data_IF_686659342305
#
_entry.id   IF_686659342305
#
_cell.length_a   1.000
_cell.length_b   1.000
_cell.length_c   1.000
_cell.angle_alpha   90.00
_cell.angle_beta   90.00
_cell.angle_gamma   90.00
#
_symmetry.space_group_name_H-M   'P 1'
#
loop_
_entity.id
_entity.type
_entity.pdbx_description
1 polymer ?
#
# COMPACT_ATOMS: atom_id res chain seq x y z
N UNK A 1 -3.37 -9.12 23.02
CA UNK A 1 -2.33 -8.23 23.65
C UNK A 1 -2.60 -7.65 22.48
N UNK A 2 -2.80 -5.95 22.21
CA UNK A 2 -2.78 -5.45 21.22
C UNK A 2 -1.04 -4.73 20.70
N UNK A 3 -0.39 -5.33 20.40
CA UNK A 3 1.01 -4.66 20.32
C UNK A 3 1.15 -3.00 19.16
N UNK A 4 0.11 -3.29 18.66
CA UNK A 4 0.06 -1.57 17.95
C UNK A 4 -0.11 -0.78 18.70
N UNK A 5 -1.41 -1.00 19.20
CA UNK A 5 -2.37 -0.03 20.02
C UNK A 5 -1.18 0.34 20.83
N UNK A 6 -1.08 -0.28 22.16
CA UNK A 6 0.23 -0.05 23.23
C UNK A 6 1.04 0.71 22.83
N UNK A 7 1.97 0.44 21.29
CA UNK A 7 2.68 1.55 21.10
C UNK A 7 2.84 2.44 20.49
N UNK A 8 1.02 2.94 19.91
CA UNK A 8 0.30 4.31 19.53
C UNK A 8 0.19 4.97 21.05
N UNK A 9 -0.24 4.34 21.74
CA UNK A 9 -0.51 5.35 23.13
C UNK A 9 0.63 5.37 23.87
N UNK A 10 1.74 4.50 23.84
CA UNK A 10 2.72 5.08 24.32
C UNK A 10 4.01 6.04 23.78
N UNK A 11 3.47 6.51 22.18
CA UNK A 11 3.78 7.72 21.60
C UNK A 11 4.86 6.87 20.93
N UNK A 12 5.17 5.47 20.43
CA UNK A 12 6.30 5.18 20.23
C UNK A 12 6.22 5.09 18.48
N UNK A 13 4.39 5.15 17.99
CA UNK A 13 4.32 5.10 16.79
C UNK A 13 2.97 6.30 16.74
N UNK A 14 3.22 7.09 15.74
CA UNK A 14 2.19 8.34 15.29
C UNK A 14 1.34 7.32 14.10
N UNK A 15 0.27 7.63 14.45
CA UNK A 15 -1.19 7.20 13.87
C UNK A 15 -1.40 8.15 12.90
N UNK A 16 -1.13 8.27 11.17
CA UNK A 16 -1.17 9.19 10.74
C UNK A 16 -2.55 8.50 9.95
N UNK A 17 -3.83 9.35 9.24
CA UNK A 17 -4.99 9.03 8.31
C UNK A 17 -4.20 9.49 7.37
N UNK A 18 -4.64 7.77 6.21
CA UNK A 18 -4.13 8.05 4.73
C UNK A 18 -5.58 7.31 4.18
N UNK A 19 -6.17 8.35 3.55
CA UNK A 19 -6.94 8.04 2.11
C UNK A 19 -6.94 6.83 1.38
N UNK A 20 -8.34 6.06 1.28
CA UNK A 20 -7.72 4.77 0.66
C UNK A 20 -7.12 4.76 -0.84
N UNK A 21 -7.62 5.68 -1.34
CA UNK A 21 -6.89 6.19 -2.86
C UNK A 21 -5.75 6.73 -2.86
N UNK A 22 -5.08 6.70 -1.54
CA UNK A 22 -3.87 7.45 -1.22
C UNK A 22 -3.16 6.12 -0.91
N UNK A 23 -4.02 4.91 0.20
CA UNK A 23 -3.04 3.53 0.46
C UNK A 23 -2.59 2.80 -0.33
N UNK A 24 -1.21 2.64 -0.45
CA UNK A 24 -0.43 2.27 -1.54
C UNK A 24 -0.57 0.61 -0.92
N UNK A 25 -0.52 0.59 0.12
CA UNK A 25 0.07 -0.66 0.98
C UNK A 25 -1.48 -1.66 0.63
N UNK A 26 -2.52 -0.84 1.15
CA UNK A 26 -3.98 -1.68 0.79
C UNK A 26 -3.91 -2.32 -0.77
N UNK A 27 -3.64 -1.36 -1.80
CA UNK A 27 -3.32 -2.09 -2.85
C UNK A 27 -3.10 -2.78 -3.68
N UNK A 28 -1.11 -3.16 -2.50
CA UNK A 28 -0.93 -4.09 -2.57
C UNK A 28 -1.43 -5.46 -1.80
N UNK A 29 -2.18 -5.65 -0.95
CA UNK A 29 -3.04 -6.47 -0.16
C UNK A 29 -4.40 -6.73 0.00
N UNK A 30 -4.95 -6.10 -1.16
CA UNK A 30 -5.99 -6.84 -2.43
C UNK A 30 -5.64 -7.24 -3.64
N UNK A 31 -6.63 -7.83 -3.94
CA UNK A 31 -6.49 -8.69 -5.32
C UNK A 31 -7.13 -7.64 -6.21
N UNK A 32 -6.01 -7.27 -7.16
CA UNK A 32 -5.85 -5.89 -7.79
C UNK A 32 -7.30 -5.95 -9.00
N UNK A 33 -8.04 -5.83 -8.88
CA UNK A 33 -8.54 -5.73 -10.65
C UNK A 33 -7.75 -4.85 -11.38
N UNK A 34 -7.33 -5.21 -13.01
CA UNK A 34 -6.67 -4.45 -13.55
C UNK A 34 -6.44 -3.38 -13.83
N UNK A 35 -7.54 -2.26 -13.46
CA UNK A 35 -7.54 -0.71 -13.67
C UNK A 35 -6.96 0.32 -12.84
N UNK A 36 -6.73 -1.05 -11.04
CA UNK A 36 -5.95 -0.21 -9.86
C UNK A 36 -4.57 -1.00 -10.08
N UNK A 37 -4.56 -2.38 -10.98
CA UNK A 37 -2.99 -2.45 -10.94
C UNK A 37 -2.37 -1.48 -12.26
N UNK A 38 -2.72 -0.67 -13.25
CA UNK A 38 -2.39 -0.22 -13.88
C UNK A 38 -2.00 1.62 -12.87
N UNK A 39 -2.86 1.83 -12.62
CA UNK A 39 -2.61 2.93 -11.68
C UNK A 39 -1.51 2.94 -10.38
N UNK A 40 -1.35 1.49 -10.01
CA UNK A 40 -0.21 1.41 -8.90
C UNK A 40 1.14 0.92 -9.62
N UNK A 41 1.07 0.87 -11.15
CA UNK A 41 2.32 0.58 -11.85
C UNK A 41 2.93 2.20 -12.44
N UNK A 42 1.68 2.84 -12.95
CA UNK A 42 2.07 4.21 -13.09
C UNK A 42 2.99 4.81 -11.68
N UNK A 43 2.09 4.58 -10.28
CA UNK A 43 3.31 5.49 -9.26
C UNK A 43 4.06 4.92 -8.84
N UNK A 44 4.04 3.66 -8.99
CA UNK A 44 5.82 2.79 -8.83
C UNK A 44 6.66 3.36 -9.60
N UNK A 45 5.99 4.17 -10.87
CA UNK A 45 7.75 3.81 -12.14
C UNK A 45 7.75 2.16 -13.02
N UNK A 46 6.93 1.54 -12.17
CA UNK A 46 6.90 0.05 -13.18
C UNK A 46 6.85 0.03 -14.60
N UNK A 47 8.24 -0.24 -15.01
CA UNK A 47 8.26 -0.11 -16.75
C UNK A 47 7.24 -1.82 -16.28
N UNK A 48 6.84 -2.34 -17.93
CA UNK A 48 6.34 -3.54 -17.49
C UNK A 48 7.88 -4.10 -18.22
N UNK A 49 8.12 -5.53 -17.47
CA UNK A 49 9.29 -6.58 -17.74
C UNK A 49 8.85 -7.00 -19.16
N UNK A 50 9.70 -6.77 -20.34
CA UNK A 50 9.44 -7.04 -21.57
C UNK A 50 9.57 -8.90 -20.75
N UNK A 51 8.89 -9.55 -20.75
CA UNK A 51 8.77 -11.05 -21.05
C UNK A 51 9.77 -11.64 -22.12
N UNK A 52 10.64 -11.64 -22.26
CA UNK A 52 11.56 -12.39 -23.08
C UNK A 52 10.90 -14.04 -23.00
N UNK A 53 10.11 -14.40 -23.64
CA UNK A 53 10.37 -15.90 -24.51
C UNK A 53 11.37 -16.37 -25.10
#
# INVERSE_FOLDING_TARGET
>A
YHFICSHVRNGTFDLLYCPTDKNVADTFMKALAHPRLQKLRTRMGLACARGGV
#
